data_IF_673929825666
#
_entry.id   IF_673929825666
#
_cell.length_a   1.000
_cell.length_b   1.000
_cell.length_c   1.000
_cell.angle_alpha   90.00
_cell.angle_beta   90.00
_cell.angle_gamma   90.00
#
_symmetry.space_group_name_H-M   'P 1'
#
loop_
_entity.id
_entity.type
_entity.pdbx_description
1 polymer ?
#
# COMPACT_ATOMS: atom_id res chain seq x y z
N UNK A 1 15.13 32.29 -23.40
CA UNK A 1 13.48 32.09 -22.13
C UNK A 1 13.89 30.34 -22.48
N UNK A 2 14.41 29.50 -21.63
CA UNK A 2 14.72 28.17 -22.06
C UNK A 2 13.32 27.30 -21.09
N UNK A 3 12.51 27.04 -21.87
CA UNK A 3 11.37 26.18 -21.12
C UNK A 3 11.71 24.82 -20.97
N UNK A 4 12.06 24.92 -20.25
CA UNK A 4 12.51 23.55 -19.33
C UNK A 4 11.39 22.69 -19.70
N UNK A 5 10.72 21.94 -20.42
CA UNK A 5 9.39 21.13 -20.64
C UNK A 5 10.32 19.92 -20.05
N UNK A 6 10.25 19.30 -18.57
CA UNK A 6 10.35 18.92 -17.43
C UNK A 6 9.51 17.57 -18.20
N UNK A 7 10.12 16.64 -19.09
CA UNK A 7 9.06 15.33 -19.23
C UNK A 7 8.92 14.73 -17.82
N UNK A 8 7.92 14.87 -17.76
CA UNK A 8 6.69 14.16 -16.86
C UNK A 8 6.85 12.38 -17.36
N UNK A 9 7.07 11.94 -15.98
CA UNK A 9 7.27 10.88 -15.97
C UNK A 9 5.88 9.63 -15.97
N UNK A 10 5.93 8.84 -17.25
CA UNK A 10 4.72 8.32 -17.37
C UNK A 10 4.14 7.51 -16.70
N UNK A 11 3.20 7.31 -15.60
CA UNK A 11 2.80 5.99 -14.82
C UNK A 11 1.77 5.42 -15.37
N UNK A 12 2.41 3.97 -15.46
CA UNK A 12 1.24 3.31 -16.34
C UNK A 12 -0.14 3.38 -15.27
N UNK A 13 -1.26 3.55 -16.58
CA UNK A 13 -2.87 3.15 -15.82
C UNK A 13 -2.73 2.25 -14.40
N UNK A 14 -3.30 2.31 -13.59
CA UNK A 14 -3.60 1.31 -12.56
C UNK A 14 -4.29 0.25 -12.19
N UNK A 15 -5.15 -0.06 -13.38
CA UNK A 15 -5.18 -1.57 -14.09
C UNK A 15 -4.07 -2.11 -14.50
N UNK A 16 -3.24 -2.09 -15.38
CA UNK A 16 -2.04 -2.20 -15.79
C UNK A 16 -1.19 -2.95 -14.52
N UNK A 17 -1.01 -1.71 -13.76
CA UNK A 17 -0.20 -1.74 -12.55
C UNK A 17 -0.30 -3.18 -11.71
N UNK A 18 -1.92 -3.26 -11.23
CA UNK A 18 -2.65 -4.11 -10.59
C UNK A 18 -2.71 -5.53 -11.31
N UNK A 19 -2.79 -5.65 -12.64
CA UNK A 19 -2.07 -7.23 -13.70
C UNK A 19 -1.10 -7.52 -13.89
N UNK A 20 0.08 -6.37 -13.48
CA UNK A 20 1.33 -6.86 -13.20
C UNK A 20 1.70 -7.44 -12.19
N UNK A 21 1.14 -6.62 -10.98
CA UNK A 21 1.52 -7.31 -9.68
C UNK A 21 0.65 -8.69 -9.80
N UNK A 22 -0.40 -9.10 -10.14
CA UNK A 22 -0.90 -10.27 -9.70
C UNK A 22 -0.03 -11.28 -10.50
N UNK A 23 0.51 -10.94 -11.42
CA UNK A 23 1.36 -12.04 -12.41
C UNK A 23 2.80 -11.84 -11.22
N UNK A 24 3.50 -11.24 -10.69
CA UNK A 24 4.85 -11.22 -9.73
C UNK A 24 4.32 -12.07 -8.53
N UNK A 25 2.93 -11.92 -7.84
CA UNK A 25 2.30 -12.69 -6.81
C UNK A 25 1.90 -14.05 -6.88
N UNK A 26 1.43 -14.48 -8.43
CA UNK A 26 0.84 -15.46 -8.40
C UNK A 26 2.04 -16.95 -8.36
N UNK A 27 3.21 -17.07 -8.56
CA UNK A 27 4.08 -17.86 -8.11
C UNK A 27 4.54 -18.50 -6.96
N UNK A 28 3.79 -17.04 -5.76
CA UNK A 28 4.26 -17.03 -4.87
C UNK A 28 2.93 -17.55 -3.47
N UNK A 29 1.99 -17.27 -3.62
CA UNK A 29 0.87 -17.07 -3.39
C UNK A 29 0.25 -18.52 -2.68
N UNK A 30 -0.26 -19.29 -1.67
CA UNK A 30 -0.87 -20.63 -1.63
C UNK A 30 -2.06 -20.18 -0.99
N UNK A 31 -2.78 -21.36 -0.77
CA UNK A 31 -4.10 -21.35 -0.56
C UNK A 31 -4.23 -20.64 1.14
N UNK A 32 -2.95 -20.50 1.56
CA UNK A 32 -2.73 -20.09 3.02
C UNK A 32 -2.49 -18.67 3.05
N UNK A 33 -1.84 -18.22 1.84
CA UNK A 33 -1.50 -16.48 2.02
C UNK A 33 -2.43 -15.90 2.50
N UNK A 34 -2.59 -14.61 3.21
CA UNK A 34 -2.96 -13.39 3.64
C UNK A 34 -3.00 -12.70 3.06
N UNK A 35 -3.73 -11.83 2.58
CA UNK A 35 -3.28 -10.43 2.40
C UNK A 35 -4.10 -9.37 2.91
N UNK A 36 -3.29 -8.45 3.67
CA UNK A 36 -3.65 -7.52 4.41
C UNK A 36 -3.21 -6.07 3.81
N UNK A 37 -4.55 -5.45 3.41
CA UNK A 37 -4.35 -3.81 2.94
C UNK A 37 -4.08 -3.20 4.15
N UNK A 38 -3.41 -2.27 3.21
CA UNK A 38 -3.36 -0.20 4.22
C UNK A 38 -4.57 0.47 3.97
N UNK A 39 -5.41 0.55 4.49
CA UNK A 39 -6.22 1.90 4.01
C UNK A 39 -5.58 3.39 4.27
N UNK A 40 -6.25 3.65 2.93
CA UNK A 40 -7.26 3.57 2.28
C UNK A 40 -6.81 2.54 0.77
N UNK A 41 -5.95 3.42 0.13
CA UNK A 41 -5.50 2.43 -0.94
C UNK A 41 -5.45 1.17 -1.09
N UNK A 42 -4.15 0.86 -0.41
CA UNK A 42 -3.48 -0.44 -0.04
C UNK A 42 -4.95 -1.61 -0.12
N UNK A 43 -6.03 -0.81 0.44
CA UNK A 43 -7.40 -2.30 0.71
C UNK A 43 -7.83 -2.10 -0.33
N UNK A 44 -8.12 -1.08 -1.25
CA UNK A 44 -8.73 -1.04 -3.01
C UNK A 44 -7.83 -1.89 -3.89
N UNK A 45 -6.51 -2.12 -3.64
CA UNK A 45 -5.84 -2.75 -4.21
C UNK A 45 -5.87 -4.61 -3.59
N UNK A 46 -5.65 -4.38 -2.57
CA UNK A 46 -5.55 -5.78 -2.15
C UNK A 46 -7.57 -6.87 -2.48
N UNK A 47 -7.91 -5.90 -2.51
CA UNK A 47 -9.31 -6.43 -3.21
C UNK A 47 -9.43 -6.74 -4.37
N UNK A 48 -8.57 -5.98 -5.27
CA UNK A 48 -8.24 -6.62 -6.87
C UNK A 48 -7.39 -7.26 -7.00
N UNK A 49 -6.80 -7.70 -6.51
CA UNK A 49 -5.65 -8.73 -6.07
C UNK A 49 -6.39 -9.81 -5.69
N UNK A 50 -6.80 -10.16 -4.64
CA UNK A 50 -7.80 -11.44 -3.57
C UNK A 50 -8.49 -11.57 -5.10
N UNK A 51 -9.68 -10.42 -5.59
CA UNK A 51 -10.43 -11.45 -6.53
C UNK A 51 -9.16 -12.06 -7.42
N UNK A 52 -8.48 -11.53 -8.43
CA UNK A 52 -7.70 -12.15 -9.24
C UNK A 52 -6.74 -13.22 -8.88
N UNK A 53 -6.07 -13.60 -7.98
CA UNK A 53 -5.74 -14.62 -7.41
C UNK A 53 -6.25 -16.03 -6.90
N UNK A 54 -7.50 -15.26 -7.20
CA UNK A 54 -8.97 -16.24 -6.62
C UNK A 54 -8.54 -16.78 -5.10
N UNK A 55 -7.90 -16.24 -4.30
CA UNK A 55 -7.54 -16.58 -2.54
C UNK A 55 -9.01 -16.62 -1.78
N UNK A 56 -8.95 -17.61 -1.32
CA UNK A 56 -9.91 -17.93 -0.22
C UNK A 56 -10.18 -17.88 1.01
N UNK A 57 -8.45 -17.47 1.54
CA UNK A 57 -8.45 -16.74 3.19
C UNK A 57 -9.06 -15.44 2.97
N UNK A 58 -9.81 -14.93 4.30
CA UNK A 58 -10.21 -14.23 4.39
C UNK A 58 -9.62 -12.31 4.24
N UNK A 59 -9.23 -11.22 3.32
CA UNK A 59 -9.37 -10.16 2.72
C UNK A 59 -8.75 -9.93 4.36
N UNK A 60 -7.61 -9.31 4.94
CA UNK A 60 -7.78 -8.46 6.13
C UNK A 60 -7.24 -6.79 5.95
N UNK A 61 -7.34 -6.28 6.85
CA UNK A 61 -7.32 -4.68 6.40
C UNK A 61 -6.27 -4.13 8.01
N UNK A 62 -5.40 -3.28 7.69
CA UNK A 62 -5.37 -2.14 9.00
C UNK A 62 -4.92 -0.77 8.91
N UNK A 63 -5.46 0.01 9.47
CA UNK A 63 -5.67 1.09 9.41
C UNK A 63 -4.70 1.79 10.39
N UNK A 64 -3.34 2.58 10.07
CA UNK A 64 -2.58 3.44 10.68
C UNK A 64 -2.18 4.89 10.56
N UNK A 65 -3.69 5.02 10.47
CA UNK A 65 -4.11 6.65 10.41
C UNK A 65 -3.54 7.93 11.69
N UNK A 66 -3.29 6.73 12.82
CA UNK A 66 -3.06 7.29 14.01
C UNK A 66 -1.22 7.51 14.15
N UNK A 67 -0.32 6.85 13.33
CA UNK A 67 1.01 7.13 13.17
C UNK A 67 1.22 7.54 11.63
N UNK A 68 0.23 7.78 10.82
CA UNK A 68 0.92 9.03 10.38
C UNK A 68 1.38 10.52 11.15
N UNK A 69 2.43 10.62 10.06
CA UNK A 69 3.47 12.29 11.31
C UNK A 69 2.88 13.57 10.66
N UNK A 70 1.65 12.97 10.00
CA UNK A 70 0.33 14.69 9.57
C UNK A 70 -0.12 14.88 11.00
N UNK A 71 -0.26 14.16 12.15
CA UNK A 71 -1.32 14.60 13.15
C UNK A 71 -0.08 15.43 13.99
N UNK A 72 0.38 16.30 13.37
CA UNK A 72 0.65 17.83 14.42
C UNK A 72 -0.66 18.80 14.70
N UNK A 73 -1.57 18.27 15.54
CA UNK A 73 -2.20 19.34 16.06
C UNK A 73 -3.53 18.47 17.04
N UNK A 74 -3.74 19.02 18.42
CA UNK A 74 -3.52 18.52 19.07
C UNK A 74 -4.95 18.56 19.21
N UNK A 75 -5.73 17.57 20.65
CA UNK A 75 -6.94 17.53 21.02
C UNK A 75 -7.70 16.36 20.44
N UNK A 76 -7.50 15.28 20.80
CA UNK A 76 -8.79 14.61 21.79
C UNK A 76 -9.61 14.19 21.37
N UNK A 77 -9.90 14.63 20.23
CA UNK A 77 -11.53 13.51 19.22
C UNK A 77 -10.87 12.17 18.78
N UNK A 78 -10.88 11.12 19.37
CA UNK A 78 -11.19 9.63 18.77
C UNK A 78 -11.54 10.00 17.86
N UNK A 79 -11.51 10.12 16.23
CA UNK A 79 -11.80 10.39 15.42
C UNK A 79 -12.63 8.55 14.88
N UNK A 80 -13.65 8.08 15.11
CA UNK A 80 -13.49 6.81 14.47
C UNK A 80 -13.27 6.26 13.88
N UNK A 81 -12.16 5.61 14.56
CA UNK A 81 -10.99 4.87 13.42
C UNK A 81 -11.48 3.80 12.58
N UNK A 82 -11.35 3.83 11.36
CA UNK A 82 -11.78 2.47 10.99
C UNK A 82 -11.34 1.10 11.71
N UNK A 83 -11.74 0.41 12.27
CA UNK A 83 -11.44 -1.04 12.82
C UNK A 83 -10.50 -1.26 11.88
N UNK A 84 -9.12 -2.20 12.15
CA UNK A 84 -8.18 -3.09 11.73
C UNK A 84 -8.96 -4.23 11.81
N UNK A 85 -9.04 -5.20 10.85
CA UNK A 85 -9.30 -6.23 10.11
C UNK A 85 -8.42 -7.31 10.23
N UNK A 86 -8.00 -7.51 11.38
CA UNK A 86 -6.77 -8.72 11.23
C UNK A 86 -7.38 -10.48 11.45
N UNK A 87 -6.61 -11.12 10.71
CA UNK A 87 -6.65 -12.78 10.90
C UNK A 87 -7.00 -13.17 12.11
N UNK A 88 -7.83 -14.72 12.84
CA UNK A 88 -7.77 -14.47 13.88
C UNK A 88 -6.73 -15.14 14.53
N UNK A 89 -5.96 -15.65 13.16
CA UNK A 89 -4.87 -16.28 13.70
C UNK A 89 -3.50 -15.90 13.28
N UNK A 90 -2.80 -14.62 13.25
CA UNK A 90 -1.41 -14.08 12.76
C UNK A 90 -0.57 -14.60 13.01
N UNK A 91 -0.09 -15.94 14.09
CA UNK A 91 1.04 -16.68 14.37
C UNK A 91 1.28 -17.53 13.47
N UNK A 92 2.15 -17.48 13.14
CA UNK A 92 2.51 -18.47 11.65
C UNK A 92 2.62 -18.44 10.48
N UNK A 93 1.57 -17.24 10.24
CA UNK A 93 1.03 -17.05 8.97
C UNK A 93 1.87 -16.20 8.12
N UNK A 94 1.71 -16.75 6.86
CA UNK A 94 2.17 -16.18 5.76
C UNK A 94 1.45 -14.66 5.00
N UNK A 95 2.16 -13.37 5.29
CA UNK A 95 1.51 -12.08 5.26
C UNK A 95 1.66 -11.58 4.13
N UNK A 96 0.79 -10.74 3.60
CA UNK A 96 1.21 -9.66 2.65
C UNK A 96 0.91 -8.42 2.59
N UNK A 97 1.09 -7.54 2.97
CA UNK A 97 1.17 -5.98 3.10
C UNK A 97 0.53 -5.79 1.89
N UNK A 98 -0.47 -4.92 2.30
CA UNK A 98 -0.70 -4.21 0.58
C UNK A 98 -0.52 -2.79 0.81
N UNK A 99 -0.01 -2.46 -0.13
CA UNK A 99 -0.27 -0.40 -0.24
C UNK A 99 -0.15 0.20 -1.66
N UNK A 100 -0.67 1.04 -1.62
CA UNK A 100 -0.88 2.00 -3.41
C UNK A 100 0.51 2.41 -3.71
N UNK A 101 0.63 3.20 -2.46
CA UNK A 101 2.12 3.54 -2.61
C UNK A 101 3.18 3.79 -1.83
N UNK A 102 4.34 3.03 -2.31
CA UNK A 102 5.54 3.38 -1.15
C UNK A 102 6.65 4.47 -1.18
N UNK A 103 6.40 5.34 -0.22
CA UNK A 103 7.41 6.47 0.21
C UNK A 103 8.28 6.40 0.61
N UNK A 104 8.29 6.91 2.01
CA UNK A 104 9.55 6.96 3.31
C UNK A 104 9.57 5.43 3.97
N UNK A 105 8.17 4.38 4.30
CA UNK A 105 8.48 3.76 4.55
C UNK A 105 7.43 4.21 5.97
N UNK A 106 7.67 4.86 6.51
CA UNK A 106 6.75 5.18 7.54
C UNK A 106 5.50 4.38 7.90
N UNK A 107 4.50 4.40 6.57
CA UNK A 107 3.11 3.83 6.96
C UNK A 107 3.28 2.33 7.25
N UNK A 108 4.31 1.96 6.25
CA UNK A 108 4.99 0.20 6.52
C UNK A 108 5.13 -0.42 7.34
N UNK A 109 6.33 0.51 8.29
CA UNK A 109 6.19 0.37 9.73
C UNK A 109 5.51 0.65 10.67
N UNK A 110 4.34 1.67 10.82
CA UNK A 110 3.40 1.49 11.48
C UNK A 110 2.51 0.23 11.32
N UNK A 111 2.38 -0.18 10.11
CA UNK A 111 1.36 -1.24 9.89
C UNK A 111 2.15 -2.98 10.79
N UNK A 112 3.74 -3.13 10.20
CA UNK A 112 4.26 -3.86 11.18
C UNK A 112 4.20 -3.94 12.89
N UNK A 113 4.65 -2.90 13.27
CA UNK A 113 4.21 -2.74 14.58
C UNK A 113 2.59 -3.31 15.01
N UNK A 114 2.23 -2.54 14.37
CA UNK A 114 0.52 -3.59 15.24
C UNK A 114 0.63 -4.95 14.62
N UNK A 115 0.92 -5.31 12.92
CA UNK A 115 0.70 -7.31 12.86
C UNK A 115 1.63 -7.52 14.18
N UNK A 116 2.78 -7.32 14.53
CA UNK A 116 3.30 -7.93 15.95
C UNK A 116 2.91 -7.94 16.97
N UNK A 117 2.11 -6.94 17.26
CA UNK A 117 0.76 -6.69 18.22
C UNK A 117 -0.32 -8.07 18.63
N UNK A 118 -0.73 -8.62 17.30
CA UNK A 118 -1.69 -9.64 17.03
C UNK A 118 -0.73 -10.59 17.51
N UNK A 119 0.68 -11.12 17.03
CA UNK A 119 0.75 -12.51 16.94
C UNK A 119 2.71 -12.29 16.37
N UNK A 120 3.10 -13.51 16.01
CA UNK A 120 4.10 -13.68 15.05
C UNK A 120 3.73 -14.34 13.90
N UNK A 121 3.81 -13.29 12.60
CA UNK A 121 3.68 -13.95 11.62
C UNK A 121 4.96 -14.82 11.07
N UNK A 122 5.30 -15.86 10.16
CA UNK A 122 5.90 -16.75 10.13
C UNK A 122 7.19 -15.65 9.27
N UNK A 123 5.92 -15.37 8.22
CA UNK A 123 6.85 -14.19 7.29
C UNK A 123 5.65 -12.97 6.89
N UNK A 124 6.39 -11.76 6.75
CA UNK A 124 5.31 -10.66 6.11
C UNK A 124 6.21 -10.22 5.14
N UNK A 125 5.34 -10.10 3.75
CA UNK A 125 6.13 -9.22 2.34
C UNK A 125 5.38 -8.33 2.00
N UNK A 126 5.98 -7.66 1.68
CA UNK A 126 5.24 -6.20 1.14
C UNK A 126 4.63 -5.95 -0.61
N UNK A 127 4.08 -5.95 -0.94
CA UNK A 127 3.46 -5.41 -2.40
C UNK A 127 2.87 -4.08 -2.66
N UNK A 128 3.22 -3.39 -3.45
CA UNK A 128 2.98 -1.88 -3.90
C UNK A 128 2.83 -2.13 -5.40
N UNK A 129 1.91 -0.86 -5.54
CA UNK A 129 1.59 -0.40 -6.93
C UNK A 129 2.83 0.21 -7.67
N UNK A 130 3.45 1.21 -6.59
CA UNK A 130 4.68 2.22 -7.68
C UNK A 130 5.35 2.40 -5.89
N UNK A 131 6.42 2.05 -5.99
CA UNK A 131 7.76 2.96 -5.44
C UNK A 131 8.05 4.45 -5.89
N UNK A 132 7.57 5.74 -5.11
CA UNK A 132 8.04 6.90 -5.69
C UNK A 132 9.71 7.25 -5.21
N UNK A 133 10.01 6.77 -4.63
CA UNK A 133 11.06 7.20 -3.95
C UNK A 133 10.98 7.71 -2.56
N UNK A 134 12.42 8.29 -2.12
CA UNK A 134 11.81 9.39 -0.86
C UNK A 134 12.28 8.62 0.45
N UNK A 135 12.55 7.13 0.41
CA UNK A 135 12.65 6.06 1.48
C UNK A 135 13.42 7.31 2.78
N UNK A 136 12.79 7.67 4.46
CA UNK A 136 13.88 7.59 5.39
C UNK A 136 13.66 6.43 5.85
N UNK A 137 12.86 5.33 6.05
CA UNK A 137 13.49 4.09 6.76
C UNK A 137 13.93 2.99 5.69
N UNK A 138 14.77 2.07 6.30
CA UNK A 138 15.10 0.92 5.64
C UNK A 138 13.79 -0.46 5.22
N UNK A 139 12.70 0.30 4.55
CA UNK A 139 12.27 -0.67 3.77
C UNK A 139 11.75 -0.78 2.28
N UNK A 140 11.71 -2.08 1.81
CA UNK A 140 11.79 -2.24 0.35
C UNK A 140 10.62 -3.15 0.21
N UNK A 141 9.92 -2.77 -1.03
CA UNK A 141 8.69 -4.01 -1.56
C UNK A 141 9.91 -4.72 -1.74
N UNK A 142 8.62 -6.37 -1.75
CA UNK A 142 9.23 -7.41 -2.17
C UNK A 142 8.83 -7.53 -3.36
N UNK A 143 7.39 -7.17 -3.88
CA UNK A 143 6.69 -7.01 -4.95
C UNK A 143 6.08 -5.35 -5.20
N UNK A 144 6.74 -4.83 -6.58
CA UNK A 144 6.54 -3.52 -6.78
C UNK A 144 6.26 -3.27 -8.11
N UNK A 145 5.16 -3.29 -9.06
CA UNK A 145 4.43 -2.81 -10.04
C UNK A 145 4.95 -2.17 -10.80
N UNK A 146 5.45 -0.98 -10.42
CA UNK A 146 6.70 -0.24 -11.11
C UNK A 146 7.22 1.28 -10.31
N UNK A 147 8.43 0.93 -10.01
CA UNK A 147 9.43 2.09 -9.23
C UNK A 147 10.13 3.49 -10.29
N UNK A 148 9.63 4.59 -9.51
CA UNK A 148 9.87 5.74 -10.20
C UNK A 148 11.26 5.66 -10.95
N UNK A 149 11.75 6.16 -11.84
CA UNK A 149 13.17 6.41 -12.01
C UNK A 149 13.92 7.41 -11.21
N UNK A 150 13.11 7.88 -11.22
CA UNK A 150 13.42 9.26 -10.37
C UNK A 150 12.48 9.80 -9.24
N UNK A 151 12.99 9.80 -7.81
CA UNK A 151 11.81 10.43 -6.70
C UNK A 151 11.26 11.52 -7.02
N UNK A 152 10.09 11.74 -6.40
CA UNK A 152 8.72 12.46 -6.25
C UNK A 152 9.21 13.67 -5.35
N UNK A 153 9.26 14.96 -6.12
CA UNK A 153 9.27 16.02 -4.61
C UNK A 153 8.99 15.76 -3.63
N UNK A 154 9.09 16.38 -2.43
CA UNK A 154 8.36 15.86 -1.58
C UNK A 154 7.18 16.90 -0.88
N UNK A 155 7.23 18.17 -2.06
CA UNK A 155 6.30 18.65 -1.97
C UNK A 155 4.62 18.10 -2.80
N UNK A 156 5.04 16.96 -3.41
CA UNK A 156 3.88 16.51 -4.32
C UNK A 156 3.31 15.72 -3.98
N UNK A 157 2.04 15.65 -3.54
CA UNK A 157 1.35 14.06 -3.56
C UNK A 157 1.39 13.29 -4.48
N UNK A 158 0.99 12.18 -3.92
CA UNK A 158 0.92 10.80 -5.40
C UNK A 158 -0.34 10.28 -4.72
N UNK A 159 -1.13 9.80 -5.22
CA UNK A 159 -2.46 8.88 -4.53
C UNK A 159 -3.12 8.68 -5.47
N UNK A 160 -3.44 6.99 -5.13
CA UNK A 160 -4.67 6.46 -5.41
C UNK A 160 -5.85 6.82 -5.26
N UNK A 161 -7.09 7.08 -6.09
CA UNK A 161 -8.25 7.77 -6.41
C UNK A 161 -8.86 6.05 -6.95
N UNK A 162 -10.38 6.38 -5.90
CA UNK A 162 -11.57 5.33 -6.62
C UNK A 162 -12.81 6.24 -6.93
N UNK A 163 -12.93 5.90 -8.02
CA UNK A 163 -14.25 7.02 -8.76
C UNK A 163 -15.69 6.11 -8.30
N UNK A 164 -16.83 6.35 -8.37
CA UNK A 164 -17.93 6.20 -8.10
C UNK A 164 -18.87 4.70 -8.77
N UNK A 165 -17.80 4.41 -10.42
CA UNK A 165 -17.92 2.83 -10.75
C UNK A 165 -16.57 2.11 -10.01
N UNK A 166 -16.03 2.22 -9.10
CA UNK A 166 -15.05 1.56 -8.35
C UNK A 166 -13.46 1.37 -9.40
N UNK A 167 -13.30 2.43 -10.04
CA UNK A 167 -11.97 2.20 -11.43
C UNK A 167 -11.24 2.97 -10.67
N UNK A 168 -10.18 2.59 -10.28
CA UNK A 168 -8.80 3.13 -9.67
C UNK A 168 -7.63 3.60 -10.61
N UNK A 169 -7.40 4.78 -10.14
CA UNK A 169 -6.42 5.91 -11.10
C UNK A 169 -5.89 6.75 -10.07
N UNK A 170 -4.45 7.48 -10.72
CA UNK A 170 -3.97 8.08 -9.41
C UNK A 170 -3.92 9.26 -9.63
N UNK A 171 -3.64 10.50 -9.08
CA UNK A 171 -3.57 11.53 -9.15
C UNK A 171 -2.61 12.16 -8.09
N UNK A 172 -1.62 13.24 -9.10
CA UNK A 172 -0.54 13.68 -8.58
C UNK A 172 -1.18 15.37 -7.94
N UNK A 173 -0.75 15.68 -7.35
CA UNK A 173 -1.25 17.32 -6.54
C UNK A 173 -0.27 18.01 -6.00
N UNK A 174 0.20 19.42 -6.07
CA UNK A 174 1.05 19.80 -4.75
C UNK A 174 0.73 19.98 -3.84
N UNK A 175 1.25 20.16 -2.80
CA UNK A 175 0.54 19.90 -1.45
C UNK A 175 0.68 21.53 -1.34
#
# INVERSE_FOLDING_TARGET
PLTSTRAMQTIPPATELIEQLVAQLRPHVTPATVLVGIHTGGVWVAEALHAALGLTTPLASIDVAFHRDDHHLGNGLKAAGRVSHLPDDVEGAHLILVDDVLYTGRTIRAALNELFDYGRPANVELAVLVDRGGRELPVAATYCAYALSKPLPASQSFNLQRDTNGQLSFSLSEK
#
